data_IF_445414566622
#
_entry.id   IF_445414566622
#
_cell.length_a   1.000
_cell.length_b   1.000
_cell.length_c   1.000
_cell.angle_alpha   90.00
_cell.angle_beta   90.00
_cell.angle_gamma   90.00
#
_symmetry.space_group_name_H-M   'P 1'
#
loop_
_entity.id
_entity.type
_entity.pdbx_description
1 polymer ?
#
# COMPACT_ATOMS: atom_id res chain seq x y z
N UNK A 1 48.33 -7.46 33.12
CA UNK A 1 48.92 -8.02 31.74
C UNK A 1 48.53 -7.45 30.55
N UNK A 2 49.21 -7.50 29.52
CA UNK A 2 49.21 -6.18 28.80
C UNK A 2 48.29 -7.03 27.77
N UNK A 3 47.16 -6.58 26.80
CA UNK A 3 46.37 -6.63 25.85
C UNK A 3 47.16 -6.15 24.97
N UNK A 4 47.82 -7.44 24.02
CA UNK A 4 48.23 -7.09 22.81
C UNK A 4 47.46 -7.56 21.38
N UNK A 5 46.75 -6.21 20.85
CA UNK A 5 45.84 -6.53 19.83
C UNK A 5 46.52 -7.71 18.54
N UNK A 6 46.32 -8.24 17.86
CA UNK A 6 46.46 -8.90 16.86
C UNK A 6 46.28 -7.76 15.67
N UNK A 7 47.74 -7.41 15.15
CA UNK A 7 48.36 -6.34 14.17
C UNK A 7 47.65 -7.04 12.48
N UNK A 8 46.65 -6.61 11.83
CA UNK A 8 46.54 -6.72 10.59
C UNK A 8 47.13 -6.35 9.82
N UNK A 9 48.15 -6.95 8.72
CA UNK A 9 48.86 -6.16 7.91
C UNK A 9 48.30 -6.65 6.63
N UNK A 10 48.17 -5.15 5.59
CA UNK A 10 47.88 -5.05 4.12
C UNK A 10 49.27 -5.21 3.10
N UNK A 11 48.82 -5.94 2.00
CA UNK A 11 49.73 -5.58 0.78
C UNK A 11 49.94 -4.69 -0.02
N UNK A 12 50.83 -3.91 -0.77
CA UNK A 12 50.90 -3.08 -1.35
C UNK A 12 49.53 -2.62 -2.16
N UNK A 13 48.63 -3.72 -2.42
CA UNK A 13 47.14 -3.57 -2.91
C UNK A 13 45.86 -3.35 -2.14
N UNK A 14 46.12 -3.33 -0.89
CA UNK A 14 45.53 -3.57 -0.14
C UNK A 14 45.03 -4.86 0.65
N UNK A 15 44.61 -5.85 0.35
CA UNK A 15 44.41 -6.88 0.28
C UNK A 15 44.93 -7.55 1.82
N UNK A 16 44.21 -8.14 2.72
CA UNK A 16 44.19 -8.55 4.30
C UNK A 16 44.93 -9.76 3.90
N UNK A 17 46.16 -10.18 4.68
CA UNK A 17 46.93 -11.70 4.93
C UNK A 17 47.07 -12.16 5.73
N UNK A 18 45.97 -13.27 5.98
CA UNK A 18 45.69 -14.21 7.47
C UNK A 18 46.72 -15.41 7.80
N UNK A 19 47.73 -15.76 8.66
CA UNK A 19 48.70 -16.40 8.88
C UNK A 19 48.01 -17.85 9.32
N UNK A 20 48.00 -18.84 8.75
CA UNK A 20 47.36 -20.04 9.47
C UNK A 20 47.84 -20.59 10.62
N UNK A 21 47.74 -20.95 12.04
CA UNK A 21 48.26 -21.49 12.97
C UNK A 21 47.65 -22.78 13.23
N UNK A 22 48.74 -24.10 13.24
CA UNK A 22 47.90 -25.13 13.45
C UNK A 22 47.46 -25.30 14.85
N UNK A 23 46.00 -25.73 14.70
CA UNK A 23 46.00 -27.49 15.79
C UNK A 23 44.86 -28.24 15.57
N UNK A 24 45.63 -29.04 15.68
CA UNK A 24 44.39 -30.92 16.29
C UNK A 24 42.91 -31.09 16.27
N UNK A 25 42.64 -31.65 15.07
CA UNK A 25 41.55 -32.80 15.53
C UNK A 25 40.19 -32.62 15.99
N UNK A 26 39.49 -33.28 15.36
CA UNK A 26 38.44 -34.26 15.84
C UNK A 26 37.92 -34.64 14.18
N UNK A 27 37.51 -36.19 14.13
CA UNK A 27 37.49 -36.54 12.50
C UNK A 27 35.91 -36.70 12.34
N UNK A 28 35.55 -35.93 12.12
CA UNK A 28 34.25 -36.43 10.81
C UNK A 28 34.30 -36.39 9.12
N UNK A 29 34.07 -37.02 8.67
CA UNK A 29 34.50 -37.16 7.20
C UNK A 29 33.67 -37.23 6.22
N UNK A 30 33.22 -36.16 5.79
CA UNK A 30 32.40 -35.81 4.71
C UNK A 30 33.09 -35.92 3.44
N UNK A 31 32.37 -36.70 2.09
CA UNK A 31 33.49 -36.72 1.02
C UNK A 31 33.41 -35.91 0.12
N UNK A 32 34.40 -35.15 -0.29
CA UNK A 32 34.81 -34.22 -1.26
C UNK A 32 34.38 -34.27 -2.33
N UNK A 33 33.75 -33.71 -2.81
CA UNK A 33 32.66 -33.65 -4.00
C UNK A 33 34.15 -32.96 -4.70
N UNK A 34 34.42 -33.79 -5.51
CA UNK A 34 35.20 -33.32 -6.75
C UNK A 34 34.19 -32.40 -7.86
N UNK A 35 34.87 -31.12 -8.16
CA UNK A 35 34.70 -30.52 -9.15
C UNK A 35 34.18 -30.99 -10.42
N UNK A 36 32.69 -31.32 -10.71
CA UNK A 36 32.38 -31.64 -11.32
C UNK A 36 32.63 -30.09 -12.88
N UNK A 37 34.05 -30.38 -13.22
CA UNK A 37 34.00 -29.22 -14.48
C UNK A 37 32.91 -29.82 -15.84
N UNK A 38 32.11 -29.29 -15.47
CA UNK A 38 30.91 -30.12 -16.70
C UNK A 38 31.64 -28.53 -18.29
N UNK A 39 32.11 -29.60 -19.07
CA UNK A 39 32.77 -28.67 -20.11
C UNK A 39 31.64 -27.94 -20.65
N UNK A 40 32.00 -26.53 -21.42
CA UNK A 40 31.04 -25.31 -21.53
C UNK A 40 29.69 -26.02 -22.88
N UNK A 41 30.48 -26.78 -23.43
CA UNK A 41 29.68 -27.84 -24.66
C UNK A 41 28.52 -28.76 -23.60
N UNK A 42 28.42 -29.13 -22.96
CA UNK A 42 27.50 -30.27 -22.19
C UNK A 42 26.55 -29.36 -21.33
N UNK A 43 27.13 -27.69 -21.08
CA UNK A 43 25.98 -27.00 -20.22
C UNK A 43 25.36 -26.64 -21.73
N UNK A 44 25.71 -25.87 -22.55
CA UNK A 44 25.26 -25.75 -23.60
C UNK A 44 24.02 -26.74 -24.45
N UNK A 45 24.75 -27.98 -24.65
CA UNK A 45 23.84 -29.56 -24.67
C UNK A 45 22.24 -29.49 -23.82
N UNK A 46 22.81 -28.97 -22.40
CA UNK A 46 21.40 -29.42 -21.78
C UNK A 46 20.43 -28.28 -21.66
N UNK A 47 20.94 -26.98 -22.07
CA UNK A 47 20.18 -25.53 -22.50
C UNK A 47 19.49 -25.92 -23.90
N UNK A 48 20.40 -26.28 -24.16
CA UNK A 48 19.43 -26.46 -26.07
C UNK A 48 18.73 -27.69 -25.96
N UNK A 49 18.86 -29.10 -24.92
CA UNK A 49 17.54 -29.86 -25.10
C UNK A 49 16.57 -29.04 -24.29
N UNK A 50 16.63 -28.31 -23.10
CA UNK A 50 15.29 -27.40 -22.25
C UNK A 50 14.88 -26.75 -23.44
N UNK A 51 15.89 -25.95 -24.41
CA UNK A 51 15.23 -24.93 -25.15
C UNK A 51 14.39 -25.91 -26.44
N UNK A 52 14.89 -26.40 -27.10
CA UNK A 52 14.18 -27.78 -27.88
C UNK A 52 13.14 -27.99 -27.49
N UNK A 53 13.29 -28.76 -25.86
CA UNK A 53 12.12 -29.48 -25.28
C UNK A 53 11.14 -28.27 -25.06
N UNK A 54 11.36 -27.06 -25.16
CA UNK A 54 10.39 -25.82 -24.56
C UNK A 54 9.70 -25.87 -25.43
N UNK A 55 10.32 -25.56 -27.17
CA UNK A 55 9.90 -24.59 -28.14
C UNK A 55 8.82 -26.13 -29.16
N UNK A 56 9.69 -27.30 -28.56
CA UNK A 56 8.09 -28.49 -29.45
C UNK A 56 7.62 -28.14 -28.58
N UNK A 57 7.29 -28.10 -26.80
CA UNK A 57 5.59 -28.33 -26.43
C UNK A 57 5.47 -26.95 -26.13
N UNK A 58 6.12 -25.54 -26.83
CA UNK A 58 5.31 -24.60 -27.52
C UNK A 58 4.61 -24.71 -28.66
N UNK A 59 5.03 -25.23 -29.34
CA UNK A 59 4.60 -25.55 -30.88
C UNK A 59 3.28 -26.71 -30.81
N UNK A 60 3.03 -27.48 -29.81
CA UNK A 60 2.12 -28.24 -29.62
C UNK A 60 1.13 -27.83 -29.20
N UNK A 61 1.18 -26.86 -28.07
CA UNK A 61 0.08 -25.92 -27.19
C UNK A 61 -0.13 -24.75 -28.62
N UNK A 62 0.33 -24.37 -29.34
CA UNK A 62 0.33 -23.36 -30.28
C UNK A 62 -1.01 -24.20 -31.59
N UNK A 63 -0.40 -25.53 -31.68
CA UNK A 63 -1.38 -26.43 -32.04
C UNK A 63 -3.10 -26.37 -31.95
N UNK A 64 -2.91 -26.89 -30.56
CA UNK A 64 -4.08 -27.32 -29.45
C UNK A 64 -4.89 -26.37 -29.23
N UNK A 65 -4.05 -24.85 -29.79
CA UNK A 65 -5.22 -23.37 -29.18
C UNK A 65 -6.17 -23.19 -30.29
N UNK A 66 -6.05 -23.69 -31.73
CA UNK A 66 -6.62 -23.52 -32.67
C UNK A 66 -8.46 -24.74 -31.75
N UNK A 67 -7.72 -26.02 -31.61
CA UNK A 67 -8.70 -27.30 -31.27
C UNK A 67 -9.79 -26.75 -30.44
N UNK A 68 -9.12 -25.86 -28.81
CA UNK A 68 -9.75 -25.64 -27.84
C UNK A 68 -10.57 -24.41 -28.22
N UNK A 69 -10.05 -23.04 -28.99
CA UNK A 69 -10.73 -22.18 -29.41
C UNK A 69 -12.07 -22.62 -30.15
N UNK A 70 -11.87 -23.55 -30.72
CA UNK A 70 -13.14 -23.78 -31.91
C UNK A 70 -14.08 -25.04 -31.14
N UNK A 71 -13.56 -25.38 -29.80
CA UNK A 71 -14.42 -25.99 -28.86
C UNK A 71 -14.87 -25.14 -28.19
N UNK A 72 -14.05 -23.94 -27.60
CA UNK A 72 -14.84 -22.86 -26.85
C UNK A 72 -15.95 -22.05 -27.59
N UNK A 73 -15.74 -21.57 -29.00
CA UNK A 73 -16.75 -21.27 -29.93
C UNK A 73 -17.55 -21.89 -30.00
N UNK A 74 -17.21 -22.96 -30.73
CA UNK A 74 -18.98 -24.26 -30.44
C UNK A 74 -19.75 -24.13 -29.09
N UNK A 75 -18.68 -24.38 -28.34
CA UNK A 75 -19.68 -24.37 -26.67
C UNK A 75 -20.33 -23.24 -26.29
N UNK A 76 -19.87 -21.71 -26.62
CA UNK A 76 -20.36 -20.62 -26.35
C UNK A 76 -21.50 -20.21 -27.24
N UNK A 77 -21.55 -20.46 -28.51
CA UNK A 77 -22.78 -20.64 -29.33
C UNK A 77 -23.76 -21.24 -29.33
N UNK A 78 -23.65 -22.53 -28.72
CA UNK A 78 -24.18 -23.64 -28.53
C UNK A 78 -25.13 -22.93 -26.89
N UNK A 79 -24.00 -22.83 -26.55
CA UNK A 79 -24.56 -22.63 -24.77
C UNK A 79 -25.23 -21.29 -24.88
N UNK A 80 -24.99 -20.12 -25.82
CA UNK A 80 -26.20 -18.89 -25.72
C UNK A 80 -27.00 -19.14 -26.00
N UNK A 81 -27.05 -19.69 -27.27
CA UNK A 81 -28.09 -20.86 -28.05
C UNK A 81 -29.32 -21.08 -26.62
N UNK A 82 -29.09 -22.15 -26.29
CA UNK A 82 -29.76 -22.53 -24.88
C UNK A 82 -30.29 -22.19 -23.99
N UNK A 83 -29.37 -21.06 -23.44
CA UNK A 83 -29.01 -20.09 -22.21
C UNK A 83 -30.22 -19.06 -22.91
N UNK A 84 -30.64 -19.01 -23.85
CA UNK A 84 -31.51 -17.32 -24.56
C UNK A 84 -32.85 -18.63 -24.98
N UNK A 85 -32.81 -19.87 -25.49
CA UNK A 85 -33.99 -20.11 -25.82
C UNK A 85 -34.58 -20.59 -24.13
N UNK A 86 -34.08 -20.86 -22.99
CA UNK A 86 -34.61 -21.20 -21.83
C UNK A 86 -34.75 -19.68 -21.07
N UNK A 87 -34.35 -18.72 -20.91
CA UNK A 87 -34.43 -17.09 -20.54
C UNK A 87 -36.07 -16.31 -21.28
N UNK A 88 -36.07 -17.17 -22.85
CA UNK A 88 -36.97 -16.48 -23.76
C UNK A 88 -38.60 -17.80 -23.64
N UNK A 89 -38.13 -18.80 -23.00
CA UNK A 89 -39.43 -19.77 -22.86
C UNK A 89 -40.18 -18.70 -21.92
N UNK A 90 -41.58 -18.76 -22.64
CA UNK A 90 -42.53 -18.15 -21.90
C UNK A 90 -43.04 -19.09 -20.80
N UNK A 91 -44.06 -18.56 -19.85
CA UNK A 91 -44.24 -19.27 -18.64
C UNK A 91 -45.01 -20.20 -19.09
N UNK A 92 -45.23 -21.29 -18.69
CA UNK A 92 -45.94 -22.64 -19.41
C UNK A 92 -47.58 -22.46 -18.51
N UNK A 93 -48.21 -21.52 -20.02
CA UNK A 93 -49.94 -22.45 -19.68
C UNK A 93 -49.79 -23.31 -20.25
N UNK A 94 -50.61 -24.42 -19.75
CA UNK A 94 -51.06 -25.69 -20.00
C UNK A 94 -51.82 -25.55 -21.44
N UNK A 95 -51.32 -25.90 -22.48
CA UNK A 95 -51.85 -25.97 -23.67
C UNK A 95 -53.94 -26.62 -23.54
N UNK A 96 -54.73 -26.55 -23.89
CA UNK A 96 -55.80 -27.40 -23.55
C UNK A 96 -55.78 -28.43 -24.51
N UNK A 97 -55.05 -29.72 -24.47
CA UNK A 97 -55.60 -31.01 -24.89
C UNK A 97 -54.47 -32.03 -24.19
N UNK A 98 -54.56 -32.84 -22.86
CA UNK A 98 -53.52 -33.59 -22.39
C UNK A 98 -54.21 -33.70 -20.48
N UNK A 99 -53.98 -34.61 -20.43
CA UNK A 99 -54.24 -35.03 -19.24
C UNK A 99 -53.14 -34.44 -17.94
N UNK A 100 -53.69 -34.06 -17.07
CA UNK A 100 -52.79 -32.63 -16.66
C UNK A 100 -52.00 -34.10 -15.43
N UNK A 101 -50.65 -33.76 -15.52
CA UNK A 101 -49.55 -34.18 -14.89
C UNK A 101 -49.73 -33.81 -13.49
N UNK A 102 -49.89 -34.83 -12.23
CA UNK A 102 -49.86 -33.95 -11.04
C UNK A 102 -48.39 -34.25 -10.23
N UNK A 103 -47.51 -32.62 -10.64
CA UNK A 103 -46.55 -32.22 -9.92
C UNK A 103 -46.57 -31.70 -8.76
N UNK A 104 -46.17 -32.73 -7.47
CA UNK A 104 -45.87 -32.00 -6.08
C UNK A 104 -45.71 -30.40 -5.89
N UNK A 105 -46.49 -30.11 -5.15
CA UNK A 105 -46.16 -27.92 -4.99
C UNK A 105 -44.03 -28.03 -4.98
N UNK A 106 -43.77 -28.98 -4.05
CA UNK A 106 -42.31 -29.40 -3.74
C UNK A 106 -41.21 -29.39 -5.24
N UNK A 107 -41.78 -29.66 -5.92
CA UNK A 107 -41.40 -30.10 -7.16
C UNK A 107 -41.08 -28.69 -8.60
N UNK A 108 -42.33 -28.10 -8.52
CA UNK A 108 -42.72 -27.06 -9.01
C UNK A 108 -42.03 -26.07 -8.34
N UNK A 109 -41.89 -25.58 -7.05
CA UNK A 109 -41.33 -24.59 -6.32
C UNK A 109 -39.35 -24.67 -6.28
N UNK A 110 -39.16 -26.02 -6.69
CA UNK A 110 -37.53 -26.37 -6.38
C UNK A 110 -36.92 -25.93 -8.20
N UNK A 111 -37.90 -26.72 -9.26
CA UNK A 111 -37.61 -26.35 -10.33
C UNK A 111 -37.49 -24.75 -10.79
N UNK A 112 -38.92 -23.64 -10.25
CA UNK A 112 -38.68 -22.14 -10.08
C UNK A 112 -37.61 -21.51 -9.31
N UNK A 113 -37.33 -22.11 -8.29
CA UNK A 113 -36.22 -21.75 -7.44
C UNK A 113 -34.43 -21.62 -8.18
N UNK A 114 -34.59 -23.17 -9.12
CA UNK A 114 -33.29 -23.36 -10.13
C UNK A 114 -33.27 -22.34 -11.10
N UNK A 115 -34.35 -22.01 -11.36
CA UNK A 115 -34.47 -21.36 -12.68
C UNK A 115 -34.17 -19.95 -12.71
N UNK A 116 -34.79 -19.30 -11.56
CA UNK A 116 -34.26 -17.94 -10.57
C UNK A 116 -32.95 -17.86 -10.40
N UNK A 117 -32.27 -18.74 -9.88
CA UNK A 117 -30.65 -19.02 -9.25
C UNK A 117 -30.20 -18.82 -10.52
N UNK A 118 -30.38 -19.49 -11.68
CA UNK A 118 -29.40 -20.05 -13.06
C UNK A 118 -29.53 -18.78 -13.40
N UNK A 119 -30.67 -18.00 -13.42
CA UNK A 119 -30.75 -16.13 -14.26
C UNK A 119 -30.24 -15.27 -13.70
N UNK A 120 -30.39 -15.35 -12.80
CA UNK A 120 -28.92 -14.38 -11.65
C UNK A 120 -27.79 -14.98 -11.72
N UNK A 121 -27.00 -15.83 -11.69
CA UNK A 121 -26.04 -16.16 -11.85
C UNK A 121 -25.31 -15.96 -13.18
N UNK A 122 -26.06 -15.64 -14.17
CA UNK A 122 -25.83 -15.74 -15.51
C UNK A 122 -25.48 -14.50 -15.80
N UNK A 123 -26.71 -13.37 -14.91
CA UNK A 123 -26.68 -11.82 -15.07
C UNK A 123 -25.56 -11.38 -14.39
N UNK A 124 -25.11 -11.89 -13.20
CA UNK A 124 -24.39 -11.28 -12.59
C UNK A 124 -22.89 -11.88 -13.46
N UNK A 125 -22.87 -12.69 -13.79
CA UNK A 125 -21.34 -12.96 -14.64
C UNK A 125 -21.30 -12.21 -16.25
N UNK A 126 -22.40 -11.39 -16.45
CA UNK A 126 -22.05 -10.85 -17.18
C UNK A 126 -21.78 -9.61 -17.33
N UNK A 127 -21.91 -9.10 -16.10
CA UNK A 127 -22.10 -7.83 -14.98
C UNK A 127 -20.63 -7.63 -15.00
N UNK A 128 -20.43 -8.61 -14.38
CA UNK A 128 -18.94 -8.77 -13.49
C UNK A 128 -17.97 -9.03 -14.88
N UNK A 129 -17.55 -9.49 -15.83
CA UNK A 129 -17.18 -9.75 -16.51
C UNK A 129 -17.11 -8.01 -17.61
N UNK A 130 -18.17 -7.84 -17.59
CA UNK A 130 -18.26 -6.13 -18.49
C UNK A 130 -17.58 -5.18 -17.59
N UNK A 131 -17.68 -5.39 -16.35
CA UNK A 131 -17.10 -4.14 -15.61
C UNK A 131 -16.34 -4.35 -15.09
N UNK A 132 -15.23 -5.44 -15.39
CA UNK A 132 -13.89 -5.87 -15.00
C UNK A 132 -13.37 -5.94 -15.90
N UNK A 133 -13.72 -5.98 -17.38
CA UNK A 133 -12.85 -6.35 -18.54
C UNK A 133 -11.12 -6.17 -18.63
N UNK A 134 -11.61 -4.74 -18.03
CA UNK A 134 -10.02 -3.87 -18.35
C UNK A 134 -8.78 -4.50 -17.39
N UNK A 135 -9.42 -5.28 -16.29
CA UNK A 135 -8.32 -6.05 -15.42
C UNK A 135 -7.93 -7.42 -16.14
N UNK A 136 -8.93 -8.25 -16.65
CA UNK A 136 -9.24 -9.37 -17.41
C UNK A 136 -8.15 -9.50 -18.53
N UNK A 137 -8.58 -7.89 -19.27
CA UNK A 137 -7.24 -7.76 -20.28
C UNK A 137 -5.67 -7.67 -20.12
N UNK A 138 -5.52 -6.88 -19.20
CA UNK A 138 -4.04 -7.12 -18.07
C UNK A 138 -3.65 -8.32 -18.05
N UNK A 139 -4.35 -9.12 -16.84
CA UNK A 139 -3.94 -11.12 -16.69
C UNK A 139 -3.78 -11.74 -17.99
N UNK A 140 -4.72 -11.55 -19.19
CA UNK A 140 -4.55 -12.11 -20.36
C UNK A 140 -3.10 -11.38 -21.11
N UNK A 141 -3.39 -10.33 -21.43
CA UNK A 141 -1.79 -9.66 -21.65
C UNK A 141 -0.60 -10.16 -20.97
N UNK A 142 -0.53 -10.16 -19.64
CA UNK A 142 0.50 -10.63 -18.50
C UNK A 142 1.04 -11.92 -18.99
N UNK A 143 -0.51 -13.12 -19.01
CA UNK A 143 -0.27 -14.74 -19.48
C UNK A 143 0.65 -14.51 -20.71
N UNK A 144 0.21 -13.80 -22.01
CA UNK A 144 1.03 -13.99 -23.32
C UNK A 144 2.21 -13.52 -23.24
N UNK A 145 2.22 -12.10 -23.03
CA UNK A 145 3.32 -11.63 -23.38
C UNK A 145 4.24 -11.28 -21.76
N UNK A 146 5.27 -11.80 -20.99
CA UNK A 146 5.54 -11.23 -19.49
C UNK A 146 6.55 -10.45 -19.55
N UNK A 147 6.85 -10.18 -20.89
CA UNK A 147 8.02 -9.57 -21.53
C UNK A 147 7.13 -8.05 -22.08
N UNK A 148 6.27 -7.91 -22.48
CA UNK A 148 5.86 -6.73 -22.88
C UNK A 148 5.68 -5.86 -21.62
N UNK A 149 5.16 -6.51 -20.29
CA UNK A 149 5.28 -5.77 -19.46
C UNK A 149 6.21 -5.13 -18.28
N UNK A 150 7.89 -5.26 -18.87
CA UNK A 150 8.85 -5.12 -18.78
C UNK A 150 9.74 -3.97 -19.81
N UNK A 151 9.21 -3.97 -20.91
CA UNK A 151 9.63 -2.48 -21.80
C UNK A 151 9.43 -1.38 -21.63
N UNK A 152 8.19 -0.98 -20.94
CA UNK A 152 7.35 0.27 -20.42
C UNK A 152 8.70 0.49 -18.87
N UNK A 153 8.95 -0.43 -18.38
CA UNK A 153 10.40 0.11 -17.10
C UNK A 153 11.49 0.13 -17.20
N UNK A 154 12.13 -0.22 -18.29
CA UNK A 154 13.51 -0.13 -18.76
C UNK A 154 13.44 1.22 -18.81
N UNK A 155 13.16 1.84 -18.78
CA UNK A 155 13.94 3.30 -19.11
C UNK A 155 13.45 4.08 -17.95
N UNK A 156 12.36 3.54 -17.11
CA UNK A 156 12.25 4.17 -15.55
C UNK A 156 14.06 3.36 -14.72
N UNK A 157 13.83 2.30 -15.11
CA UNK A 157 15.49 1.93 -14.10
C UNK A 157 16.44 2.14 -14.13
N UNK A 158 16.64 2.58 -15.61
CA UNK A 158 17.92 2.96 -16.00
C UNK A 158 18.00 5.10 -15.84
N UNK A 159 16.80 5.64 -15.76
CA UNK A 159 16.76 6.93 -15.34
C UNK A 159 17.12 6.78 -13.84
N UNK A 160 16.24 5.88 -13.05
CA UNK A 160 16.61 5.90 -11.56
C UNK A 160 17.84 5.57 -11.27
N UNK A 161 18.83 4.56 -11.99
CA UNK A 161 20.02 4.48 -12.02
C UNK A 161 20.67 5.53 -12.25
N UNK A 162 20.66 6.37 -13.19
CA UNK A 162 21.17 7.68 -13.70
C UNK A 162 21.11 8.64 -12.30
N UNK A 163 19.99 8.49 -11.77
CA UNK A 163 19.84 9.90 -10.59
C UNK A 163 20.06 9.34 -9.34
N UNK A 164 20.52 7.94 -9.13
CA UNK A 164 21.26 6.92 -8.41
C UNK A 164 22.66 7.67 -7.86
N UNK A 165 23.07 7.55 -8.78
CA UNK A 165 24.39 7.74 -9.32
C UNK A 165 24.50 9.54 -9.18
N UNK A 166 23.78 9.68 -9.71
CA UNK A 166 24.46 11.64 -9.58
C UNK A 166 23.62 12.35 -8.16
N UNK A 167 23.28 11.91 -7.38
CA UNK A 167 22.63 11.95 -6.09
C UNK A 167 23.78 12.09 -5.20
N UNK A 168 24.54 10.84 -5.28
CA UNK A 168 25.64 10.78 -4.28
C UNK A 168 27.02 11.22 -4.92
N UNK A 169 27.00 12.01 -5.78
CA UNK A 169 27.96 12.49 -6.10
C UNK A 169 28.34 13.98 -5.86
N UNK A 170 27.36 15.01 -5.64
CA UNK A 170 27.72 16.09 -6.24
C UNK A 170 26.69 16.97 -4.72
N UNK A 171 26.35 16.13 -3.84
CA UNK A 171 25.85 17.41 -2.70
C UNK A 171 27.32 17.33 -1.56
N UNK A 172 27.47 18.38 -1.16
CA UNK A 172 28.34 19.15 -0.55
C UNK A 172 28.00 18.77 1.06
N UNK A 173 28.54 17.72 1.57
CA UNK A 173 28.11 16.75 2.48
C UNK A 173 28.87 17.32 3.69
N UNK A 174 29.27 18.30 3.65
CA UNK A 174 29.69 19.44 4.90
C UNK A 174 28.68 20.55 5.55
N UNK A 175 28.33 21.54 3.83
CA UNK A 175 27.27 22.13 4.93
C UNK A 175 25.73 22.11 4.86
N UNK A 176 25.82 20.42 4.50
CA UNK A 176 24.06 19.92 4.27
C UNK A 176 23.60 19.44 5.95
N UNK A 177 24.75 19.00 6.47
CA UNK A 177 24.89 18.15 7.76
C UNK A 177 24.69 19.53 8.52
N UNK A 178 24.65 20.86 8.90
CA UNK A 178 25.32 21.95 9.61
C UNK A 178 23.73 22.61 9.03
N UNK A 179 22.73 22.27 8.11
CA UNK A 179 21.43 22.74 7.85
C UNK A 179 20.42 21.89 9.10
N UNK A 180 19.48 22.83 9.75
CA UNK A 180 18.14 22.24 10.26
C UNK A 180 18.03 21.48 8.60
N UNK A 181 17.51 20.01 9.09
CA UNK A 181 16.57 19.66 8.84
C UNK A 181 15.28 19.83 8.09
N UNK A 182 15.00 21.07 6.99
CA UNK A 182 14.22 21.03 6.39
C UNK A 182 13.39 20.64 5.48
N UNK A 183 11.79 20.10 6.64
CA UNK A 183 10.85 19.19 5.86
C UNK A 183 10.70 19.52 4.91
N UNK A 184 9.84 18.90 4.11
CA UNK A 184 9.29 19.41 2.63
C UNK A 184 8.33 20.43 2.71
N UNK A 185 8.48 21.95 1.97
CA UNK A 185 7.57 22.84 2.06
C UNK A 185 6.12 22.54 2.52
N UNK A 186 5.76 21.51 2.13
CA UNK A 186 4.22 21.04 2.06
C UNK A 186 3.74 20.34 3.43
N UNK A 187 2.44 20.26 4.11
CA UNK A 187 2.39 19.86 6.04
C UNK A 187 2.25 18.59 4.93
N UNK A 188 3.10 17.36 5.88
CA UNK A 188 2.27 16.32 5.01
C UNK A 188 2.33 15.14 6.18
N UNK A 189 1.36 14.16 6.29
CA UNK A 189 1.22 12.88 7.76
C UNK A 189 2.26 11.64 6.69
N UNK A 190 3.18 11.02 7.35
CA UNK A 190 3.17 9.52 6.78
C UNK A 190 2.87 8.97 7.67
N UNK A 191 2.80 7.32 7.43
CA UNK A 191 2.44 6.50 8.18
C UNK A 191 3.57 5.53 7.61
N UNK A 192 4.35 4.95 8.00
CA UNK A 192 5.76 4.15 7.41
C UNK A 192 4.97 2.59 7.60
N UNK A 193 4.29 2.08 8.80
CA UNK A 193 4.00 0.68 8.78
C UNK A 193 2.90 -0.03 6.95
N UNK A 194 2.10 1.70 6.95
CA UNK A 194 1.01 1.39 6.27
C UNK A 194 1.35 1.79 4.75
N UNK A 195 3.14 2.64 4.43
CA UNK A 195 3.59 3.01 2.89
C UNK A 195 2.50 4.04 2.58
N UNK A 196 1.86 4.87 3.49
CA UNK A 196 1.48 6.25 3.20
C UNK A 196 2.12 7.65 3.72
N UNK A 197 2.18 8.44 2.46
CA UNK A 197 2.66 9.56 2.62
C UNK A 197 1.60 11.35 2.23
N UNK A 198 0.79 11.31 2.42
CA UNK A 198 -0.39 12.28 1.93
C UNK A 198 -0.06 13.76 2.56
N UNK A 199 -0.50 14.60 1.98
CA UNK A 199 -0.66 16.20 2.35
C UNK A 199 -1.58 16.12 3.20
N UNK A 200 -1.22 17.17 4.42
CA UNK A 200 -2.25 18.16 5.58
C UNK A 200 -2.70 18.92 4.77
N UNK A 201 -3.68 18.91 4.09
CA UNK A 201 -4.68 20.27 4.19
C UNK A 201 -5.27 20.99 5.45
N UNK A 202 -5.04 22.46 5.38
CA UNK A 202 -6.12 23.23 6.78
C UNK A 202 -6.67 24.46 5.89
N UNK A 203 -8.00 23.78 6.46
CA UNK A 203 -8.99 24.43 5.83
C UNK A 203 -9.30 26.17 6.59
N UNK A 204 -10.18 27.05 6.03
CA UNK A 204 -9.94 28.47 6.68
C UNK A 204 -10.87 27.85 8.10
N UNK A 205 -10.41 28.98 8.83
CA UNK A 205 -10.89 29.22 10.34
C UNK A 205 -12.35 30.14 9.92
N UNK A 206 -12.29 31.07 9.29
CA UNK A 206 -13.71 31.86 9.46
C UNK A 206 -15.24 31.57 9.56
N UNK A 207 -15.63 29.71 9.07
CA UNK A 207 -16.91 29.44 9.58
C UNK A 207 -16.66 28.89 10.83
N UNK A 208 -15.82 28.59 11.18
CA UNK A 208 -15.51 28.34 13.03
C UNK A 208 -15.59 29.33 13.56
N UNK A 209 -15.32 30.48 13.02
CA UNK A 209 -15.30 31.48 14.13
C UNK A 209 -16.98 32.27 14.10
N UNK A 210 -17.39 32.21 12.82
CA UNK A 210 -18.84 32.28 13.04
C UNK A 210 -19.42 30.92 13.44
N UNK A 211 -19.70 30.25 13.98
CA UNK A 211 -20.45 29.12 14.59
C UNK A 211 -21.26 28.84 13.34
N UNK A 212 -21.13 28.58 11.88
CA UNK A 212 -21.54 28.14 10.46
C UNK A 212 -21.18 26.95 10.38
N UNK A 213 -21.73 26.03 11.26
CA UNK A 213 -21.25 24.44 11.13
C UNK A 213 -22.26 23.69 9.92
N UNK A 214 -22.79 24.35 9.30
CA UNK A 214 -23.11 23.47 7.76
C UNK A 214 -21.36 24.24 6.74
N UNK A 215 -21.38 25.38 6.85
CA UNK A 215 -20.02 26.00 5.57
C UNK A 215 -19.02 24.94 6.12
N UNK A 216 -18.66 25.17 7.65
CA UNK A 216 -17.58 24.13 8.34
C UNK A 216 -17.61 23.08 7.57
N UNK A 217 -18.49 22.10 7.71
CA UNK A 217 -18.68 20.77 7.39
C UNK A 217 -18.11 20.96 5.77
N UNK A 218 -18.85 21.44 5.05
CA UNK A 218 -18.12 21.64 3.75
C UNK A 218 -16.94 21.78 3.07
N UNK A 219 -16.69 22.61 4.01
CA UNK A 219 -14.94 23.00 3.67
C UNK A 219 -14.33 22.16 4.45
N UNK A 220 -14.60 21.25 5.33
CA UNK A 220 -13.64 20.05 5.43
C UNK A 220 -13.96 18.72 4.44
N UNK A 221 -14.94 18.60 3.83
CA UNK A 221 -15.49 17.32 2.92
C UNK A 221 -14.65 17.86 1.46
N UNK A 222 -14.88 19.33 1.18
CA UNK A 222 -13.91 19.53 0.13
C UNK A 222 -12.78 19.78 0.01
N UNK A 223 -11.94 19.90 1.44
CA UNK A 223 -10.52 19.70 1.85
C UNK A 223 -9.75 18.29 1.97
N UNK A 224 -11.30 17.67 1.82
CA UNK A 224 -10.32 16.36 2.34
C UNK A 224 -10.62 15.36 0.79
N UNK A 225 -11.11 15.94 -0.73
CA UNK A 225 -10.68 15.65 -2.17
C UNK A 225 -9.28 16.34 -2.09
N UNK A 226 -8.54 16.40 -1.38
CA UNK A 226 -6.83 17.43 -1.70
C UNK A 226 -6.21 16.63 -0.57
N UNK A 227 -6.63 15.70 0.24
CA UNK A 227 -5.84 15.06 1.68
C UNK A 227 -6.05 14.80 2.70
N UNK A 228 -5.25 14.64 3.72
CA UNK A 228 -5.80 14.45 4.87
C UNK A 228 -6.37 16.03 5.66
N UNK A 229 -7.14 16.46 6.70
CA UNK A 229 -7.67 17.46 6.95
C UNK A 229 -7.14 17.45 8.21
N UNK A 230 -6.05 18.62 8.68
CA UNK A 230 -6.22 19.15 10.30
C UNK A 230 -7.55 19.90 10.39
N UNK A 231 -8.00 20.02 11.89
CA UNK A 231 -9.03 19.81 12.06
C UNK A 231 -9.07 21.45 12.66
N UNK A 232 -9.90 22.15 12.35
CA UNK A 232 -10.10 23.69 12.63
C UNK A 232 -10.33 24.15 14.19
N UNK A 233 -9.78 24.72 14.38
CA UNK A 233 -9.45 25.04 16.56
C UNK A 233 -8.88 24.03 16.89
N UNK A 234 -8.36 22.69 16.28
CA UNK A 234 -7.06 22.06 17.12
C UNK A 234 -6.05 22.44 17.29
N UNK A 235 -5.08 22.23 18.11
CA UNK A 235 -3.55 22.62 18.56
C UNK A 235 -2.85 21.87 17.01
N UNK A 236 -1.68 23.03 16.75
CA UNK A 236 -0.74 22.98 16.24
C UNK A 236 0.55 21.77 16.50
N UNK A 237 1.00 20.74 15.32
CA UNK A 237 2.20 19.71 15.95
C UNK A 237 3.21 20.86 16.72
N UNK A 238 3.37 20.55 17.79
CA UNK A 238 4.63 20.89 19.02
C UNK A 238 4.06 21.85 19.67
N UNK A 239 2.16 22.04 20.10
CA UNK A 239 1.26 22.90 20.98
C UNK A 239 1.28 22.05 22.07
N UNK A 240 0.98 22.40 23.12
CA UNK A 240 0.08 21.86 23.66
C UNK A 240 -1.19 21.35 23.54
N UNK A 241 -2.13 20.43 23.48
CA UNK A 241 -2.87 20.37 23.21
C UNK A 241 -3.56 19.01 22.27
N UNK A 242 -4.30 18.78 21.36
CA UNK A 242 -4.57 17.51 20.49
C UNK A 242 -4.28 18.47 18.54
N UNK A 243 -3.36 17.95 18.15
CA UNK A 243 -3.03 17.71 16.54
C UNK A 243 -4.10 17.25 15.84
N UNK A 244 -5.25 17.51 15.27
CA UNK A 244 -6.65 16.07 15.30
C UNK A 244 -6.64 16.49 13.81
N UNK A 245 -6.29 15.29 12.69
CA UNK A 245 -6.28 14.98 11.83
C UNK A 245 -7.05 13.85 11.41
N UNK A 246 -8.27 14.21 10.01
CA UNK A 246 -9.19 13.21 9.92
C UNK A 246 -9.26 13.14 8.33
N UNK A 247 -9.34 12.31 7.99
CA UNK A 247 -9.08 11.13 6.70
C UNK A 247 -10.26 10.46 5.69
N UNK A 248 -11.11 10.23 4.71
CA UNK A 248 -12.15 9.32 4.05
C UNK A 248 -11.28 7.72 4.53
N UNK A 249 -11.90 7.04 5.26
CA UNK A 249 -11.96 5.95 4.61
C UNK A 249 -11.99 5.41 3.08
N UNK A 250 -13.57 5.64 2.82
CA UNK A 250 -13.61 5.59 1.51
C UNK A 250 -14.58 5.98 0.71
N UNK A 251 -14.94 6.36 -0.58
CA UNK A 251 -15.89 7.18 -0.76
C UNK A 251 -16.47 6.03 -2.32
N UNK A 252 -17.34 6.42 -3.00
CA UNK A 252 -18.08 6.32 -3.86
C UNK A 252 -17.15 6.11 -5.24
N UNK A 253 -17.20 5.02 -6.03
CA UNK A 253 -16.27 4.92 -7.50
C UNK A 253 -15.91 6.24 -8.14
N UNK A 254 -17.73 6.89 -8.00
CA UNK A 254 -17.56 7.90 -9.11
C UNK A 254 -17.13 9.52 -8.60
N UNK A 255 -17.44 9.64 -7.20
CA UNK A 255 -16.65 10.57 -6.43
C UNK A 255 -15.73 11.78 -6.83
N UNK A 256 -15.35 12.76 -6.62
CA UNK A 256 -13.88 13.18 -7.28
C UNK A 256 -12.95 13.35 -6.11
N UNK A 257 -11.51 13.54 -5.98
CA UNK A 257 -10.28 13.56 -5.23
C UNK A 257 -9.44 12.33 -5.68
N UNK A 258 -8.49 12.59 -4.86
CA UNK A 258 -7.56 11.27 -4.97
C UNK A 258 -7.52 10.71 -3.92
N UNK A 259 -8.05 10.96 -2.84
CA UNK A 259 -7.88 11.01 -1.51
C UNK A 259 -8.92 9.94 -0.64
N UNK A 260 -9.91 9.32 -1.43
CA UNK A 260 -10.96 9.32 -1.10
C UNK A 260 -10.67 7.60 -0.26
N UNK A 261 -9.59 7.45 -0.34
CA UNK A 261 -9.69 5.96 0.70
C UNK A 261 -8.04 5.97 1.33
N UNK A 262 -7.60 7.32 1.59
CA UNK A 262 -6.50 7.61 2.43
C UNK A 262 -6.51 6.87 3.54
N UNK A 263 -7.28 7.04 4.43
CA UNK A 263 -7.20 6.22 5.89
C UNK A 263 -8.35 4.57 5.32
N UNK A 264 -8.52 4.01 4.42
CA UNK A 264 -9.24 2.56 4.20
C UNK A 264 -8.22 2.01 5.17
N UNK A 265 -7.51 2.04 5.55
CA UNK A 265 -6.18 0.93 6.05
C UNK A 265 -5.55 1.39 7.64
N UNK A 266 -6.27 2.60 8.11
CA UNK A 266 -5.85 3.18 9.22
C UNK A 266 -6.33 1.86 10.43
N UNK A 267 -7.40 1.09 10.69
CA UNK A 267 -7.69 -0.04 11.15
C UNK A 267 -6.64 -1.13 11.21
N UNK A 268 -5.69 -0.99 10.30
CA UNK A 268 -4.63 -2.04 10.81
C UNK A 268 -3.70 -1.48 11.67
N UNK A 269 -3.54 0.16 11.63
CA UNK A 269 -2.42 0.44 12.79
C UNK A 269 -3.04 -0.41 14.00
N UNK A 270 -1.58 -0.69 14.68
CA UNK A 270 -1.61 -1.10 16.53
C UNK A 270 -1.11 0.05 16.95
N UNK A 271 -1.56 -0.19 18.54
CA UNK A 271 -0.51 0.29 19.67
C UNK A 271 0.71 0.26 19.36
N UNK A 272 1.22 1.24 19.74
CA UNK A 272 2.93 1.08 19.77
C UNK A 272 3.58 1.50 18.25
N UNK A 273 2.63 1.44 17.48
CA UNK A 273 3.25 1.64 15.86
C UNK A 273 3.25 3.57 15.95
N UNK A 274 4.13 3.84 15.13
CA UNK A 274 4.65 5.56 14.82
C UNK A 274 3.78 6.32 13.29
N UNK A 275 3.76 7.26 13.21
CA UNK A 275 3.51 8.31 12.56
C UNK A 275 4.57 9.75 12.41
N UNK A 276 4.57 10.10 11.36
CA UNK A 276 5.19 11.58 11.48
C UNK A 276 4.34 12.59 10.68
N UNK A 277 4.90 13.95 11.51
CA UNK A 277 3.94 15.08 10.72
C UNK A 277 4.78 15.99 10.33
N UNK A 278 5.02 16.35 8.71
CA UNK A 278 5.43 17.40 8.38
C UNK A 278 5.10 18.42 8.56
N UNK A 279 5.22 19.65 9.36
CA UNK A 279 5.01 20.79 9.47
C UNK A 279 5.38 22.20 9.45
N UNK A 280 5.12 23.30 8.74
CA UNK A 280 5.82 24.10 8.50
C UNK A 280 7.29 24.47 8.42
N UNK A 281 7.89 23.01 7.94
CA UNK A 281 9.53 22.51 7.62
C UNK A 281 10.00 21.80 8.84
N UNK A 282 9.15 21.67 10.20
CA UNK A 282 9.60 21.08 11.03
C UNK A 282 8.64 19.49 11.08
N UNK A 283 9.51 18.56 11.75
CA UNK A 283 9.29 17.64 11.99
C UNK A 283 8.73 16.66 13.15
N UNK A 284 7.60 16.32 13.57
CA UNK A 284 7.17 15.64 14.72
C UNK A 284 7.04 14.57 14.58
N UNK A 285 7.74 13.50 15.68
CA UNK A 285 6.80 12.08 16.18
C UNK A 285 6.26 11.72 17.01
N UNK A 286 5.07 10.84 16.45
CA UNK A 286 3.90 10.50 16.99
C UNK A 286 3.69 8.78 17.47
N UNK A 287 3.80 8.74 18.55
CA UNK A 287 3.39 7.13 18.65
C UNK A 287 1.82 6.58 19.62
N UNK A 288 1.46 5.65 18.93
CA UNK A 288 0.02 5.54 19.11
C UNK A 288 0.05 5.17 20.41
N UNK A 289 -0.94 5.58 21.34
CA UNK A 289 -1.29 5.07 22.85
C UNK A 289 -2.38 4.35 22.85
N UNK A 290 -3.16 5.08 21.92
CA UNK A 290 -4.91 4.18 21.98
C UNK A 290 -5.78 4.35 20.89
N UNK A 291 -6.37 3.35 20.60
CA UNK A 291 -7.25 2.62 19.65
C UNK A 291 -8.21 2.47 19.76
N UNK A 292 -9.49 3.31 19.78
CA UNK A 292 -11.01 2.94 19.76
C UNK A 292 -12.11 3.73 18.76
N UNK A 293 -13.06 2.70 19.19
CA UNK A 293 -14.32 3.40 17.84
C UNK A 293 -15.06 4.39 19.43
N UNK A 294 -15.70 5.17 18.50
CA UNK A 294 -16.78 6.00 19.11
C UNK A 294 -17.86 6.05 18.05
N UNK A 295 -18.69 7.40 18.71
CA UNK A 295 -20.38 7.43 17.88
C UNK A 295 -19.93 8.89 16.76
N UNK A 296 -20.22 8.73 16.03
CA UNK A 296 -20.44 10.36 15.29
C UNK A 296 -20.38 11.88 16.01
N UNK A 297 -21.27 11.41 17.25
CA UNK A 297 -21.49 12.19 17.81
C UNK A 297 -20.70 12.53 19.11
N UNK A 298 -19.27 11.62 19.35
CA UNK A 298 -18.72 11.78 20.68
C UNK A 298 -17.63 13.40 20.31
N UNK A 299 -17.81 14.10 20.31
CA UNK A 299 -17.11 15.43 20.22
C UNK A 299 -15.65 15.59 21.18
N UNK A 300 -15.89 14.68 22.48
CA UNK A 300 -15.19 14.76 23.46
C UNK A 300 -13.42 14.26 22.49
N UNK A 301 -13.62 13.36 21.69
CA UNK A 301 -12.10 13.24 20.80
C UNK A 301 -11.38 14.51 20.16
N UNK A 302 -12.31 15.74 20.47
CA UNK A 302 -11.19 16.40 20.08
C UNK A 302 -11.13 17.89 21.21
N UNK A 303 -10.87 17.48 22.49
CA UNK A 303 -10.38 18.09 23.69
C UNK A 303 -9.00 18.43 23.42
N UNK A 304 -8.91 19.18 23.81
CA UNK A 304 -7.56 20.41 23.64
C UNK A 304 -6.58 19.97 25.27
N UNK A 305 -6.13 19.31 25.58
CA UNK A 305 -5.39 18.97 26.97
C UNK A 305 -4.26 20.07 27.16
N UNK A 306 -3.87 21.36 28.28
CA UNK A 306 -3.06 21.81 28.29
C UNK A 306 -1.94 21.13 29.18
N UNK A 307 -1.49 20.18 29.27
CA UNK A 307 -0.86 19.82 29.88
C UNK A 307 0.13 18.75 28.90
N UNK A 308 -0.40 18.19 27.98
CA UNK A 308 -0.12 16.80 26.66
C UNK A 308 -0.18 18.18 25.03
N UNK A 309 0.49 16.97 25.19
CA UNK A 309 1.09 17.30 23.37
C UNK A 309 0.48 15.96 22.53
N UNK A 310 -0.38 15.90 22.32
CA UNK A 310 -0.92 14.63 21.47
C UNK A 310 -1.26 15.08 20.08
N UNK A 311 -1.09 14.00 19.08
CA UNK A 311 -2.02 14.14 17.74
C UNK A 311 -2.94 12.70 17.98
N UNK A 312 -4.40 12.92 17.53
CA UNK A 312 -5.41 12.10 16.92
C UNK A 312 -5.40 11.92 15.33
N UNK A 313 -5.58 11.12 14.89
CA UNK A 313 -6.22 10.26 13.26
C UNK A 313 -7.63 9.80 13.61
N UNK A 314 -8.39 10.14 12.89
CA UNK A 314 -9.52 9.74 12.87
C UNK A 314 -10.04 9.72 11.08
N UNK A 315 -10.77 8.62 11.26
CA UNK A 315 -11.93 7.93 9.64
C UNK A 315 -12.99 7.55 9.88
N UNK A 316 -14.12 6.98 9.04
CA UNK A 316 -14.90 6.52 9.61
C UNK A 316 -15.08 4.92 9.20
N UNK A 317 -15.57 4.16 10.28
CA UNK A 317 -15.95 2.80 10.72
C UNK A 317 -17.12 2.08 10.58
N UNK A 318 -17.28 1.16 9.95
CA UNK A 318 -16.75 0.05 8.89
C UNK A 318 -16.20 0.97 7.69
N UNK A 319 -15.29 0.62 6.57
CA UNK A 319 -14.80 1.14 5.54
C UNK A 319 -16.20 0.62 5.10
N UNK A 320 -16.08 2.06 3.75
CA UNK A 320 -17.36 1.79 3.38
C UNK A 320 -18.75 2.47 3.64
N UNK A 321 -18.69 3.07 4.90
CA UNK A 321 -19.64 3.12 5.95
C UNK A 321 -19.61 4.97 6.62
N UNK A 322 -20.56 5.50 7.59
CA UNK A 322 -20.39 6.65 8.76
C UNK A 322 -20.87 6.31 9.68
N UNK A 323 -21.18 4.59 10.10
CA UNK A 323 -21.84 4.27 11.36
C UNK A 323 -21.10 4.91 12.63
N UNK A 324 -19.42 4.43 12.85
CA UNK A 324 -18.72 4.53 13.88
C UNK A 324 -17.84 5.35 13.36
N UNK A 325 -16.70 6.41 14.35
CA UNK A 325 -15.66 6.62 13.90
C UNK A 325 -14.50 6.00 14.66
N UNK A 326 -13.28 5.73 13.86
CA UNK A 326 -12.06 5.34 14.37
C UNK A 326 -11.22 6.18 14.77
N UNK A 327 -10.92 5.71 15.58
CA UNK A 327 -9.73 7.21 16.96
C UNK A 327 -8.23 6.72 16.80
N UNK A 328 -7.42 6.95 16.81
CA UNK A 328 -5.94 6.67 17.12
C UNK A 328 -5.55 7.73 17.93
N UNK A 329 -5.38 7.98 18.91
CA UNK A 329 -4.55 8.83 19.63
C UNK A 329 -3.13 8.39 20.06
N UNK A 330 -2.19 9.71 19.54
CA UNK A 330 -0.80 9.23 20.04
C UNK A 330 -0.19 10.28 20.54
N UNK A 331 0.98 10.25 21.30
CA UNK A 331 1.52 11.15 22.36
C UNK A 331 2.97 11.54 21.29
N UNK A 332 3.40 12.70 21.05
CA UNK A 332 4.43 13.79 20.78
C UNK A 332 5.58 13.11 21.33
N UNK A 333 6.23 12.55 20.87
CA UNK A 333 7.88 11.95 21.50
C UNK A 333 9.51 12.71 20.49
N UNK A 334 10.36 12.78 21.39
CA UNK A 334 11.56 13.06 20.97
C UNK A 334 11.95 13.07 19.40
N UNK A 335 12.35 13.05 18.44
CA UNK A 335 12.68 12.11 17.22
C UNK A 335 13.93 11.45 17.48
N UNK A 336 15.06 12.23 18.10
CA UNK A 336 16.05 11.66 18.73
C UNK A 336 16.02 10.79 19.74
N UNK A 337 15.96 10.98 20.82
CA UNK A 337 15.86 11.00 22.22
C UNK A 337 14.28 9.46 22.15
N UNK A 338 13.80 9.25 21.90
CA UNK A 338 11.83 8.49 22.07
C UNK A 338 11.44 9.11 23.73
N UNK A 339 11.77 10.36 23.69
CA UNK A 339 10.74 10.91 25.46
C UNK A 339 10.20 11.47 24.92
N UNK A 340 8.65 11.33 25.38
CA UNK A 340 7.62 12.20 25.52
C UNK A 340 8.48 13.76 25.94
N UNK A 341 7.50 14.23 24.59
CA UNK A 341 7.65 16.09 24.56
C UNK A 341 7.14 16.50 25.64
N UNK A 342 7.63 17.31 27.05
CA UNK A 342 6.70 17.95 27.65
C UNK A 342 6.42 19.36 27.09
N UNK A 343 5.00 19.47 27.55
CA UNK A 343 4.84 21.14 27.10
C UNK A 343 5.65 21.98 27.24
N UNK A 344 6.38 23.29 26.00
CA UNK A 344 7.08 24.06 25.95
C UNK A 344 8.69 23.66 25.42
N UNK A 345 8.92 22.36 25.49
CA UNK A 345 10.05 21.86 24.71
C UNK A 345 9.99 21.36 23.44
N UNK A 346 11.31 22.18 22.76
CA UNK A 346 11.23 21.69 21.31
C UNK A 346 12.53 20.68 21.00
N UNK A 347 12.10 20.19 20.08
CA UNK A 347 13.28 19.13 19.69
C UNK A 347 14.24 19.51 19.83
N UNK A 348 15.66 18.15 20.53
CA UNK A 348 16.80 19.04 20.96
C UNK A 348 17.01 19.06 19.18
N UNK A 349 18.24 20.34 19.01
CA UNK A 349 18.55 20.06 17.37
C UNK A 349 19.81 19.03 17.47
N UNK A 350 19.66 18.27 16.59
CA UNK A 350 20.69 17.39 16.02
C UNK A 350 22.03 17.80 16.49
N UNK A 351 22.98 18.36 17.17
CA UNK A 351 24.41 19.20 16.94
C UNK A 351 24.47 20.18 16.30
N UNK A 352 23.66 21.49 16.78
CA UNK A 352 23.94 22.76 16.31
C UNK A 352 25.38 22.87 17.07
N UNK A 353 26.29 23.41 16.95
CA UNK A 353 27.47 24.13 17.19
C UNK A 353 27.30 25.30 18.43
N UNK A 354 27.00 25.53 19.12
CA UNK A 354 26.68 26.51 19.98
C UNK A 354 27.89 27.97 19.60
N UNK A 355 27.79 28.21 18.17
CA UNK A 355 27.97 29.86 17.91
C UNK A 355 27.37 30.64 18.55
N UNK A 356 29.01 31.17 19.51
CA UNK A 356 28.36 32.76 20.43
C UNK A 356 27.39 33.47 18.97
N UNK A 357 26.68 34.23 19.72
CA UNK A 357 25.59 35.19 18.98
C UNK A 357 26.49 36.69 18.37
N UNK A 358 27.98 36.42 18.59
CA UNK A 358 28.68 37.98 18.48
C UNK A 358 29.90 37.20 17.17
N UNK A 359 29.43 36.15 16.05
CA UNK A 359 30.04 35.62 14.81
C UNK A 359 28.94 36.07 13.77
N UNK A 360 28.07 36.47 14.12
CA UNK A 360 27.46 36.95 12.94
C UNK A 360 27.99 38.37 12.27
N UNK A 361 28.26 38.05 10.79
CA UNK A 361 28.54 39.38 9.96
C UNK A 361 27.41 40.18 10.25
N UNK A 362 27.04 41.59 10.68
CA UNK A 362 26.35 42.80 10.71
C UNK A 362 25.88 43.30 9.11
#
# INVERSE_FOLDING_TARGET
MSHQNPRIRYDSVGNVILLSGEEHHTNQAVPSVSAISLPWTALLAFFGSIFSESALQYRWTLYDIRGITQRMYSFAVKGTSILLAFLCQPVWVPGRKGIPQHYSRGKLFLADSLRFGMTFASIFAILFLTLNYQSFGKIAVAMADPLALLGDRLPVLQAAETLSQKTTRNVDTDLAQFLPPIGPPENRLLIPSLGLNVPIVIPQNDALLAEDWTRLEKDIQTSLENGTVHYPGTARPGQAGNFFVTGHSSYYPWSQGKYKSVFARLPTLKIGEEFWIYYGGDRHRYVIQEKREVKPTDVGILDQPLDRRIATLMTCVPVGTTLRRLVLTAQELDPLTGIPMTVGQHAAPANAPKTPSGMLPI
#
